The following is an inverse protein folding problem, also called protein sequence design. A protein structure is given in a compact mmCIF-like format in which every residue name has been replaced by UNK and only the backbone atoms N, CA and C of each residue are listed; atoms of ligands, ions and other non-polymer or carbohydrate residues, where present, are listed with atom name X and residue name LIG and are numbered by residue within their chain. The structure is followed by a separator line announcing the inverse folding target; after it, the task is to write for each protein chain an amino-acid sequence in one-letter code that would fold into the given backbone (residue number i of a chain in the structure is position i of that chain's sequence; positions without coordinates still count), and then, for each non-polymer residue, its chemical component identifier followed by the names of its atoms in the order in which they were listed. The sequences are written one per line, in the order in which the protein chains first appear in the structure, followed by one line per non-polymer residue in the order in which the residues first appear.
data_IF_099172804334
#
_entry.id   IF_099172804334
#
_cell.length_a   1.000
_cell.length_b   1.000
_cell.length_c   1.000
_cell.angle_alpha   90.00
_cell.angle_beta   90.00
_cell.angle_gamma   90.00
#
_symmetry.space_group_name_H-M   'P 1'
#
loop_
_entity.id
_entity.type
_entity.pdbx_description
1 polymer ?
#
# COMPACT_ATOMS: atom_id res chain seq x y z
N UNK A 1 20.53 -31.91 -24.59
CA UNK A 1 19.13 -31.17 -24.88
C UNK A 1 18.30 -31.03 -24.04
N UNK A 2 17.83 -29.84 -25.03
CA UNK A 2 16.62 -29.01 -24.36
C UNK A 2 15.68 -29.99 -22.93
N UNK A 3 15.96 -30.60 -22.38
CA UNK A 3 14.88 -31.70 -21.66
C UNK A 3 15.54 -30.84 -20.34
N UNK A 4 16.37 -30.68 -20.01
CA UNK A 4 17.48 -30.92 -18.83
C UNK A 4 17.14 -29.48 -18.49
N UNK A 5 17.01 -28.48 -19.19
CA UNK A 5 16.78 -26.56 -19.35
C UNK A 5 14.76 -26.82 -18.51
N UNK A 6 14.19 -27.43 -19.49
CA UNK A 6 12.52 -27.16 -18.98
C UNK A 6 12.61 -28.15 -17.77
N UNK A 7 13.86 -29.24 -17.18
CA UNK A 7 13.27 -29.86 -16.02
C UNK A 7 13.31 -28.87 -14.88
N UNK A 8 14.79 -27.97 -15.31
CA UNK A 8 15.27 -26.98 -13.90
C UNK A 8 14.17 -25.75 -14.00
N UNK A 9 13.54 -24.83 -14.98
CA UNK A 9 12.55 -24.27 -14.75
C UNK A 9 11.45 -24.90 -14.36
N UNK A 10 11.02 -25.53 -14.78
CA UNK A 10 9.85 -26.39 -13.66
C UNK A 10 9.65 -26.61 -11.91
N UNK A 11 11.40 -26.58 -11.70
CA UNK A 11 11.80 -26.73 -10.32
C UNK A 11 11.89 -26.03 -9.80
N UNK A 12 12.51 -24.63 -10.11
CA UNK A 12 13.27 -23.83 -9.80
C UNK A 12 11.85 -22.61 -9.88
N UNK A 13 10.53 -22.58 -9.75
CA UNK A 13 9.56 -21.45 -10.14
C UNK A 13 8.74 -21.50 -8.52
N UNK A 14 9.24 -21.99 -7.59
CA UNK A 14 8.48 -22.09 -6.35
C UNK A 14 9.18 -20.23 -5.97
N UNK A 15 9.11 -19.50 -6.10
CA UNK A 15 8.80 -17.99 -5.86
C UNK A 15 8.62 -18.27 -4.08
N UNK A 16 10.15 -17.86 -3.86
CA UNK A 16 10.05 -17.37 -2.62
C UNK A 16 9.11 -16.08 -2.05
N UNK A 17 8.54 -16.67 -1.42
CA UNK A 17 7.26 -15.08 -0.59
C UNK A 17 8.59 -14.18 0.00
N UNK A 18 9.30 -13.03 -0.32
CA UNK A 18 9.84 -12.24 0.44
C UNK A 18 8.87 -11.67 1.42
N UNK A 19 9.14 -12.50 2.59
CA UNK A 19 8.14 -12.09 3.75
C UNK A 19 8.79 -10.67 3.68
N UNK A 20 8.52 -9.51 3.46
CA UNK A 20 9.18 -8.29 3.93
C UNK A 20 8.58 -7.57 5.58
N UNK A 21 9.14 -7.54 5.99
CA UNK A 21 9.30 -7.22 8.06
C UNK A 21 8.87 -6.00 7.64
N UNK A 22 7.83 -5.92 7.65
CA UNK A 22 7.69 -4.05 8.27
C UNK A 22 7.99 -4.44 9.79
N UNK A 23 8.72 -3.70 10.34
CA UNK A 23 9.23 -2.88 11.35
C UNK A 23 7.51 -1.87 11.86
N UNK A 24 7.00 -2.80 12.62
CA UNK A 24 5.78 -2.16 13.31
C UNK A 24 6.77 -1.24 13.93
N UNK A 25 6.73 0.27 13.17
CA UNK A 25 7.08 1.34 13.64
C UNK A 25 5.89 2.06 14.39
N UNK A 26 5.50 2.13 15.71
CA UNK A 26 4.33 2.69 16.63
C UNK A 26 3.74 4.09 15.49
N UNK A 27 2.41 3.44 14.76
CA UNK A 27 1.83 4.42 14.26
C UNK A 27 1.44 5.46 14.97
N UNK A 28 2.18 6.49 15.06
CA UNK A 28 1.95 7.71 15.38
C UNK A 28 0.50 8.53 14.69
N UNK A 29 -0.59 8.42 15.18
CA UNK A 29 -1.58 8.90 14.89
C UNK A 29 -2.32 10.28 13.98
N UNK A 30 -1.66 10.13 12.76
CA UNK A 30 -1.62 10.91 11.95
C UNK A 30 -2.93 11.46 11.75
N UNK A 31 -3.39 12.70 12.11
CA UNK A 31 -4.37 13.72 11.83
C UNK A 31 -4.07 14.20 10.24
N UNK A 32 -4.81 13.19 9.34
CA UNK A 32 -4.51 13.51 7.45
C UNK A 32 -4.78 14.34 7.20
N UNK A 33 -4.23 15.02 6.48
CA UNK A 33 -4.84 15.82 5.45
C UNK A 33 -4.43 16.21 4.41
N UNK A 34 -5.10 15.43 3.85
CA UNK A 34 -5.78 14.99 2.40
C UNK A 34 -6.00 16.20 1.37
N UNK A 35 -4.54 16.02 0.33
CA UNK A 35 -4.54 17.03 -1.04
C UNK A 35 -4.62 15.98 -2.28
N UNK A 36 -5.56 16.29 -3.09
CA UNK A 36 -5.36 16.07 -4.58
C UNK A 36 -4.07 16.25 -5.31
N UNK A 37 -3.36 14.74 -5.51
CA UNK A 37 -2.17 14.90 -6.72
C UNK A 37 -2.30 15.06 -7.28
N UNK A 38 -3.04 15.45 -8.11
CA UNK A 38 -3.31 15.92 -9.97
C UNK A 38 -4.35 16.64 -10.03
N UNK A 39 -4.99 17.22 -11.43
CA UNK A 39 -5.75 18.16 -11.61
C UNK A 39 -7.11 17.00 -11.65
N UNK A 40 -7.43 15.77 -11.83
CA UNK A 40 -8.66 14.96 -11.91
C UNK A 40 -8.98 14.45 -10.63
N UNK A 41 -7.83 14.76 -9.73
CA UNK A 41 -8.40 14.42 -8.51
C UNK A 41 -9.02 13.17 -7.38
N UNK A 42 -8.44 11.90 -8.89
CA UNK A 42 -8.86 10.58 -8.47
C UNK A 42 -8.34 10.33 -7.25
N UNK A 43 -7.28 10.66 -7.07
CA UNK A 43 -6.10 10.12 -5.73
C UNK A 43 -6.05 11.54 -5.02
N UNK A 44 -6.48 11.43 -3.55
CA UNK A 44 -5.68 12.28 -2.46
C UNK A 44 -4.41 11.63 -1.84
N UNK A 45 -3.38 12.81 -1.30
CA UNK A 45 -2.20 12.23 -0.92
C UNK A 45 -2.34 12.94 0.66
N UNK A 46 -2.22 12.52 1.38
CA UNK A 46 -1.91 13.43 3.15
C UNK A 46 -0.09 13.78 2.83
N UNK A 47 -0.37 14.83 3.05
CA UNK A 47 0.75 16.00 3.51
C UNK A 47 2.24 15.92 4.45
N UNK A 48 0.90 15.18 5.47
CA UNK A 48 2.01 14.79 6.62
C UNK A 48 3.09 13.62 6.42
N UNK A 49 2.14 12.46 6.03
CA UNK A 49 2.41 11.16 6.01
C UNK A 49 2.80 10.59 4.81
N UNK A 50 2.21 10.62 3.92
CA UNK A 50 2.39 10.25 2.33
C UNK A 50 1.27 9.04 1.99
N UNK A 51 0.41 8.54 2.99
CA UNK A 51 -0.70 7.82 2.93
C UNK A 51 -1.27 8.47 1.24
N UNK A 52 -1.93 7.71 0.45
CA UNK A 52 -2.65 7.88 -0.68
C UNK A 52 -3.52 7.27 -0.58
N UNK A 53 -5.11 7.55 -1.07
CA UNK A 53 -6.15 6.73 -1.10
C UNK A 53 -6.95 7.42 -2.42
N UNK A 54 -7.96 6.93 -2.80
CA UNK A 54 -9.17 7.09 -3.67
C UNK A 54 -9.75 8.19 -3.00
N UNK A 55 -9.95 9.12 -3.62
CA UNK A 55 -11.28 10.48 -3.55
C UNK A 55 -12.42 9.42 -2.81
N UNK A 56 -13.09 8.36 -3.32
CA UNK A 56 -14.10 7.38 -3.04
C UNK A 56 -14.32 6.77 -1.40
N UNK A 57 -12.67 6.70 -0.77
CA UNK A 57 -12.61 6.49 0.03
C UNK A 57 -12.81 7.40 0.75
N UNK A 58 -12.40 8.41 0.99
CA UNK A 58 -12.15 9.96 2.00
C UNK A 58 -13.74 9.88 2.80
N UNK A 59 -14.70 10.05 1.99
CA UNK A 59 -16.07 9.69 2.79
C UNK A 59 -15.91 8.86 3.63
N UNK A 60 -15.44 7.49 3.72
CA UNK A 60 -15.40 7.02 4.44
C UNK A 60 -14.39 6.90 6.09
N UNK A 61 -13.54 7.66 5.86
CA UNK A 61 -12.33 7.99 6.80
C UNK A 61 -13.39 8.92 7.78
N UNK A 62 -14.06 9.65 7.55
CA UNK A 62 -14.40 10.84 8.91
C UNK A 62 -15.17 10.66 9.48
N UNK A 63 -15.64 8.97 9.34
CA UNK A 63 -16.48 8.75 10.81
C UNK A 63 -15.85 7.80 12.13
N UNK A 64 -14.64 8.04 11.84
CA UNK A 64 -13.78 7.40 12.94
C UNK A 64 -13.26 8.75 14.13
N UNK A 65 -13.65 8.46 14.88
CA UNK A 65 -13.29 9.92 16.75
C UNK A 65 -13.26 10.85 16.37
N UNK A 66 -14.69 11.43 16.69
CA UNK A 66 -14.68 12.74 17.54
C UNK A 66 -14.99 11.84 19.08
N UNK A 67 -13.80 11.61 19.64
CA UNK A 67 -13.38 11.68 21.21
C UNK A 67 -12.82 12.98 21.99
N UNK A 68 -14.46 13.43 22.64
CA UNK A 68 -14.32 14.53 23.69
C UNK A 68 -13.26 13.90 25.14
#
# INVERSE_FOLDING_TARGET
MYIIELVYKLLTNRKKKKTVYFEEKEYQSCQHLFLPLDSTKEYLGCTKCGLVIKREEEKNFFKEKQDF
#
